data_IF_752589023286
#
_entry.id   IF_752589023286
#
_cell.length_a   1.000
_cell.length_b   1.000
_cell.length_c   1.000
_cell.angle_alpha   90.00
_cell.angle_beta   90.00
_cell.angle_gamma   90.00
#
_symmetry.space_group_name_H-M   'P 1'
#
loop_
_entity.id
_entity.type
_entity.pdbx_description
1 polymer ?
#
# COMPACT_ATOMS: atom_id res chain seq x y z
N UNK A 1 4.12 -7.91 19.99
CA UNK A 1 5.22 -8.51 19.01
C UNK A 1 5.23 -7.45 17.96
N UNK A 2 6.02 -7.09 17.03
CA UNK A 2 5.95 -6.11 16.23
C UNK A 2 6.29 -6.79 14.96
N UNK A 3 5.40 -6.55 13.91
CA UNK A 3 5.30 -7.52 12.78
C UNK A 3 5.84 -6.12 11.18
N UNK A 4 7.23 -6.94 10.72
CA UNK A 4 7.66 -6.51 9.59
C UNK A 4 6.37 -6.38 8.69
N UNK A 5 5.54 -5.66 8.40
CA UNK A 5 5.54 -5.34 6.69
C UNK A 5 5.58 -5.28 5.40
N UNK A 6 5.82 -5.73 4.46
CA UNK A 6 6.30 -5.15 3.09
C UNK A 6 5.31 -5.55 2.43
N UNK A 7 5.22 -4.35 1.60
CA UNK A 7 4.53 -3.27 0.41
C UNK A 7 5.10 -3.53 -0.86
N UNK A 8 4.78 -4.03 -1.97
CA UNK A 8 5.40 -3.81 -3.23
C UNK A 8 4.46 -3.62 -3.78
N UNK A 9 4.69 -2.72 -5.25
CA UNK A 9 3.53 -2.31 -5.94
C UNK A 9 3.96 -2.03 -6.61
N UNK A 10 3.01 -1.67 -8.30
CA UNK A 10 3.38 -1.54 -9.52
C UNK A 10 2.52 -0.52 -10.09
N UNK A 11 3.24 1.21 -10.11
CA UNK A 11 2.43 1.64 -10.48
C UNK A 11 2.59 2.22 -11.99
N UNK A 12 0.91 1.85 -12.78
CA UNK A 12 1.24 2.00 -14.21
C UNK A 12 2.32 3.25 -14.78
N UNK A 13 2.49 2.82 -15.89
CA UNK A 13 3.42 3.34 -16.81
C UNK A 13 2.90 5.38 -17.37
N UNK A 14 1.58 5.58 -17.59
CA UNK A 14 1.17 6.88 -17.12
C UNK A 14 0.98 7.46 -15.64
N UNK A 15 1.54 6.80 -14.74
CA UNK A 15 1.66 7.78 -13.45
C UNK A 15 2.71 8.81 -13.77
N UNK A 16 2.47 10.23 -13.85
CA UNK A 16 3.64 10.91 -13.77
C UNK A 16 4.58 10.77 -12.43
N UNK A 17 5.86 11.33 -12.40
CA UNK A 17 6.52 11.39 -11.86
C UNK A 17 6.17 12.22 -10.32
N UNK A 18 5.33 13.65 -10.25
CA UNK A 18 4.54 13.82 -9.88
C UNK A 18 3.04 13.37 -8.54
N UNK A 19 2.94 12.56 -9.26
CA UNK A 19 1.63 11.52 -8.61
C UNK A 19 2.81 10.43 -7.99
N UNK A 20 3.91 9.95 -8.37
CA UNK A 20 4.69 9.22 -7.89
C UNK A 20 5.12 9.40 -6.75
N UNK A 21 5.73 10.74 -6.39
CA UNK A 21 6.20 11.56 -5.55
C UNK A 21 5.36 11.58 -4.00
N UNK A 22 3.90 12.06 -4.71
CA UNK A 22 2.68 12.43 -3.80
C UNK A 22 2.34 10.75 -3.08
N UNK A 23 2.20 9.97 -3.75
CA UNK A 23 2.40 8.66 -3.07
C UNK A 23 3.24 7.93 -2.33
N UNK A 24 4.31 8.38 -2.94
CA UNK A 24 5.67 7.78 -1.79
C UNK A 24 5.73 8.72 -0.26
N UNK A 25 5.57 10.36 -1.16
CA UNK A 25 5.56 11.70 0.58
C UNK A 25 4.58 10.75 1.52
N UNK A 26 2.98 10.79 1.06
CA UNK A 26 2.13 10.05 1.92
C UNK A 26 2.39 8.78 2.78
N UNK A 27 3.04 7.36 2.16
CA UNK A 27 3.75 6.60 2.59
C UNK A 27 4.69 6.98 4.00
N UNK A 28 5.58 7.93 3.42
CA UNK A 28 6.85 8.02 4.05
C UNK A 28 6.62 8.45 5.50
N UNK A 29 5.38 9.52 5.08
CA UNK A 29 4.46 10.59 6.45
C UNK A 29 3.79 9.18 7.55
N UNK A 30 3.58 8.04 6.98
CA UNK A 30 3.13 7.05 8.04
C UNK A 30 4.24 6.32 8.38
N UNK A 31 5.35 6.38 8.12
CA UNK A 31 6.28 5.45 8.50
C UNK A 31 7.07 4.43 7.69
N UNK A 32 6.67 4.35 6.15
CA UNK A 32 6.75 3.45 5.73
C UNK A 32 8.32 4.14 5.16
N UNK A 33 9.18 3.17 4.69
CA UNK A 33 10.29 3.12 4.27
C UNK A 33 10.85 2.75 2.88
N UNK A 34 11.74 2.65 1.77
CA UNK A 34 12.31 2.02 1.15
C UNK A 34 13.18 0.91 1.87
N UNK A 35 12.60 -0.26 1.03
CA UNK A 35 12.87 -2.04 1.68
C UNK A 35 14.68 -1.90 1.28
N UNK A 36 15.88 -1.89 1.83
CA UNK A 36 16.80 -1.71 1.65
C UNK A 36 17.42 -3.20 1.31
N UNK A 37 16.62 -4.54 1.02
CA UNK A 37 16.80 -5.64 1.19
C UNK A 37 16.33 -5.86 -0.35
N UNK A 38 15.58 -4.91 -1.01
CA UNK A 38 15.21 -5.24 -2.84
C UNK A 38 15.32 -4.24 -3.29
N UNK A 39 16.23 -4.29 -4.50
CA UNK A 39 17.14 -2.96 -5.22
C UNK A 39 15.70 -2.45 -5.81
N UNK A 40 14.51 -2.43 -5.32
CA UNK A 40 13.47 -2.15 -6.13
C UNK A 40 13.02 -0.87 -5.44
N UNK A 41 12.77 0.57 -6.32
CA UNK A 41 11.90 1.60 -5.59
C UNK A 41 11.00 1.13 -5.78
N UNK A 42 10.50 0.07 -5.94
CA UNK A 42 8.84 -0.29 -5.77
C UNK A 42 8.44 -0.88 -3.95
N UNK A 43 9.55 -1.21 -3.99
CA UNK A 43 9.04 -1.56 -2.26
C UNK A 43 9.50 -0.95 -0.81
N UNK A 44 8.44 -0.66 -0.52
CA UNK A 44 8.42 -0.35 0.91
C UNK A 44 7.97 -1.03 2.00
N UNK A 45 9.10 -0.82 3.38
CA UNK A 45 8.66 -1.39 4.65
C UNK A 45 8.15 -0.52 5.61
N UNK A 46 7.93 -1.00 6.30
CA UNK A 46 7.38 -0.59 8.09
C UNK A 46 7.35 -1.33 8.96
N UNK A 47 7.49 -0.96 10.24
CA UNK A 47 6.98 -2.17 11.19
C UNK A 47 5.84 -1.89 11.88
N UNK A 48 4.87 -2.69 11.83
CA UNK A 48 3.93 -2.52 12.70
C UNK A 48 3.39 -3.03 14.00
N UNK A 49 2.10 -3.34 14.76
CA UNK A 49 2.03 -4.24 15.75
C UNK A 49 1.71 -5.43 15.56
N UNK A 50 0.87 -5.59 16.53
CA UNK A 50 0.15 -7.55 15.88
C UNK A 50 -0.25 -7.35 14.51
N UNK A 51 -0.16 -8.47 13.54
CA UNK A 51 0.21 -9.23 12.29
C UNK A 51 -1.08 -8.50 11.39
N UNK A 52 -2.47 -8.81 11.74
CA UNK A 52 -3.41 -8.22 11.42
C UNK A 52 -3.64 -6.82 11.89
N UNK A 53 -3.51 -6.49 12.94
CA UNK A 53 -3.68 -5.01 12.84
C UNK A 53 -2.80 -4.02 11.99
N UNK A 54 -1.15 -4.98 11.73
CA UNK A 54 -0.75 -4.15 10.89
C UNK A 54 -1.11 -4.14 9.59
N UNK A 55 -1.64 -5.39 8.96
CA UNK A 55 -2.42 -5.80 7.52
C UNK A 55 -3.79 -5.03 7.47
N UNK A 56 -4.14 -4.12 8.28
CA UNK A 56 -4.98 -3.79 8.19
C UNK A 56 -4.83 -1.89 7.92
N UNK A 57 -4.02 -1.91 8.87
CA UNK A 57 -3.04 -0.88 8.65
C UNK A 57 -2.49 -0.20 7.58
N UNK A 58 -1.87 -1.05 7.01
CA UNK A 58 -1.66 -1.05 5.69
C UNK A 58 -2.02 -0.97 4.22
N UNK A 59 -3.05 -1.91 4.63
CA UNK A 59 -3.96 -1.53 3.38
C UNK A 59 -4.77 -0.21 3.33
N UNK A 60 -5.18 0.03 4.63
CA UNK A 60 -5.98 1.45 4.70
C UNK A 60 -5.03 2.94 4.11
N UNK A 61 -3.64 2.45 4.66
CA UNK A 61 -2.80 3.50 4.35
C UNK A 61 -2.24 3.89 2.52
N UNK A 62 -2.29 2.13 2.12
CA UNK A 62 -1.84 2.35 0.78
C UNK A 62 -3.25 2.97 -0.01
N UNK A 63 -5.04 2.52 0.19
CA UNK A 63 -5.82 2.89 -0.31
C UNK A 63 -5.48 4.61 -0.22
N UNK A 64 -5.38 4.99 0.33
CA UNK A 64 -5.42 6.62 0.69
C UNK A 64 -4.41 7.06 -0.07
N UNK A 65 -3.01 6.67 0.20
CA UNK A 65 -2.00 7.09 -0.63
C UNK A 65 -2.33 7.10 -2.42
N UNK A 66 -2.88 6.21 -2.64
CA UNK A 66 -3.09 6.15 -3.88
C UNK A 66 -4.28 6.75 -4.40
N UNK A 67 -5.50 7.36 -3.31
CA UNK A 67 -6.16 7.91 -3.52
C UNK A 67 -5.59 9.89 -3.79
N UNK A 68 -4.97 10.18 -2.54
CA UNK A 68 -4.57 11.12 -2.89
C UNK A 68 -3.59 11.36 -3.76
N UNK A 69 -2.74 10.91 -4.61
CA UNK A 69 -1.87 10.62 -5.29
C UNK A 69 -2.54 11.18 -7.16
N UNK A 70 -4.28 10.69 -6.27
CA UNK A 70 -4.96 10.88 -7.78
C UNK A 70 -4.31 9.67 -8.78
N UNK A 71 -3.73 8.35 -8.12
CA UNK A 71 -3.15 7.08 -8.81
C UNK A 71 -4.56 6.53 -9.53
N UNK A 72 -4.64 6.39 -11.02
CA UNK A 72 -5.77 5.78 -11.74
C UNK A 72 -5.88 4.18 -11.97
N UNK A 73 -4.52 3.68 -11.72
CA UNK A 73 -4.46 2.00 -11.84
C UNK A 73 -3.61 1.70 -11.40
N UNK A 74 -3.12 0.56 -10.48
CA UNK A 74 -1.98 0.14 -9.73
C UNK A 74 -2.68 -1.39 -8.92
N UNK A 75 -1.31 -1.80 -9.45
CA UNK A 75 -1.00 -3.36 -8.53
C UNK A 75 -0.20 -3.05 -6.94
N UNK A 76 -1.08 -3.62 -6.13
CA UNK A 76 0.14 -4.29 -5.04
C UNK A 76 0.04 -5.42 -3.98
N UNK A 77 0.88 -5.55 -3.69
CA UNK A 77 1.15 -6.86 -2.63
C UNK A 77 1.35 -6.29 -0.90
N UNK A 78 0.73 -6.01 0.14
CA UNK A 78 0.98 -6.36 1.25
C UNK A 78 1.42 -7.57 1.98
N UNK A 79 2.45 -8.45 2.54
CA UNK A 79 2.67 -9.03 3.17
C UNK A 79 3.25 -8.46 4.25
N UNK A 80 2.06 -9.66 5.59
CA UNK A 80 2.81 -9.01 6.58
C UNK A 80 3.10 -10.54 8.08
N UNK A 81 4.56 -10.17 8.21
CA UNK A 81 5.35 -11.20 8.94
C UNK A 81 5.15 -12.75 7.87
N UNK A 82 4.37 -13.77 8.82
CA UNK A 82 4.17 -15.05 8.42
C UNK A 82 2.46 -15.22 7.89
N UNK A 83 1.52 -14.26 7.35
CA UNK A 83 0.15 -14.09 6.93
C UNK A 83 0.12 -14.07 5.15
N UNK A 84 -0.93 -14.93 5.03
CA UNK A 84 -1.31 -14.51 3.65
C UNK A 84 -1.09 -13.20 3.00
N UNK A 85 -0.28 -12.89 1.79
CA UNK A 85 -0.30 -11.74 1.47
C UNK A 85 -1.59 -11.74 0.56
N UNK A 86 -1.70 -10.04 0.84
CA UNK A 86 -3.03 -9.44 0.18
C UNK A 86 -2.84 -9.02 -0.78
N UNK A 87 -3.33 -9.68 -1.90
CA UNK A 87 -2.79 -9.37 -3.53
C UNK A 87 -4.02 -7.77 -4.17
N UNK A 88 -4.18 -6.82 -4.28
CA UNK A 88 -5.19 -6.26 -4.95
C UNK A 88 -5.00 -5.44 -6.10
N UNK A 89 -5.57 -5.50 -7.57
CA UNK A 89 -5.40 -4.27 -8.33
C UNK A 89 -6.67 -3.50 -8.46
N UNK A 90 -6.45 -2.44 -7.95
CA UNK A 90 -7.13 -1.07 -8.35
C UNK A 90 -7.27 -0.31 -9.17
N UNK A 91 -8.60 -0.11 -9.87
CA UNK A 91 -9.15 0.20 -10.99
C UNK A 91 -9.64 2.00 -10.37
N UNK A 92 -9.80 3.02 -10.38
CA UNK A 92 -10.03 4.29 -10.53
C UNK A 92 -11.69 4.31 -11.86
N UNK A 93 -12.75 4.36 -10.70
CA UNK A 93 -14.08 5.05 -11.83
C UNK A 93 -14.87 5.45 -10.55
N UNK A 94 -14.64 5.41 -8.99
CA UNK A 94 -15.15 6.06 -8.18
C UNK A 94 -14.31 5.64 -7.19
N UNK A 95 -13.23 6.21 -5.76
CA UNK A 95 -12.71 6.07 -4.61
C UNK A 95 -13.29 5.26 -4.05
N UNK A 96 -14.49 5.70 -3.35
CA UNK A 96 -15.18 5.29 -1.74
C UNK A 96 -15.85 3.67 -1.70
N UNK A 97 -16.33 3.53 -2.99
CA UNK A 97 -16.66 1.90 -2.99
C UNK A 97 -15.68 1.10 -2.73
N UNK A 98 -14.56 1.21 -3.56
CA UNK A 98 -13.35 0.26 -3.48
C UNK A 98 -12.58 0.12 -2.35
N UNK A 99 -12.67 1.06 -1.14
CA UNK A 99 -12.26 1.36 -0.15
C UNK A 99 -13.02 0.48 0.88
N UNK A 100 -14.55 0.39 0.85
CA UNK A 100 -15.47 -0.01 1.37
C UNK A 100 -15.48 -1.56 1.01
N UNK A 101 -15.23 -1.55 -0.18
CA UNK A 101 -15.42 -3.27 -0.49
C UNK A 101 -14.24 -3.72 -0.11
N UNK A 102 -12.55 -3.28 -0.13
CA UNK A 102 -11.73 -3.80 0.59
C UNK A 102 -11.69 -4.17 2.03
N UNK A 103 -12.58 -3.45 2.74
CA UNK A 103 -12.42 -3.25 4.23
C UNK A 103 -13.90 -4.76 4.87
N UNK A 104 -14.35 -4.30 3.83
CA UNK A 104 -15.70 -5.28 4.45
C UNK A 104 -14.94 -6.82 4.09
N UNK A 105 -13.76 -7.61 3.41
CA UNK A 105 -13.22 -8.47 4.08
C UNK A 105 -12.70 -9.19 5.22
N UNK A 106 -12.13 -7.92 5.62
CA UNK A 106 -11.44 -7.79 7.26
C UNK A 106 -12.23 -7.70 8.54
N UNK A 107 -13.68 -7.75 7.94
CA UNK A 107 -15.07 -7.28 8.98
C UNK A 107 -15.40 -8.97 8.90
#
# INVERSE_FOLDING_TARGET
>A
MNTNVLLSFDLKQNTTTEHRDLFDEYLEGHGWKDCPDVSSAKTKAFKGGDAEGAQITAVKEVYEAIYRAKIKETSFVIQCGNLEPVSKTYFYSDPYDALINSLARFS
#
